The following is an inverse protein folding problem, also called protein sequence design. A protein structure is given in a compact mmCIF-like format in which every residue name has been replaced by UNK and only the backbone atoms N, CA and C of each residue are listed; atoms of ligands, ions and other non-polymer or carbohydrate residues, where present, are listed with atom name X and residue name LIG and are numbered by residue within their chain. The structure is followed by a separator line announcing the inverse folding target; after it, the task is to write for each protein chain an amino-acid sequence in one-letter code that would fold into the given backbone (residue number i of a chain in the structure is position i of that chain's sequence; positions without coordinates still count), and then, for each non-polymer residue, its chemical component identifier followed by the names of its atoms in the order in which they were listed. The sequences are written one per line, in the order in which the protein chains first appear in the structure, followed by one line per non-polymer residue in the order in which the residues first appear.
data_IF_593263989471
#
_entry.id   IF_593263989471
#
_cell.length_a   1.000
_cell.length_b   1.000
_cell.length_c   1.000
_cell.angle_alpha   90.00
_cell.angle_beta   90.00
_cell.angle_gamma   90.00
#
_symmetry.space_group_name_H-M   'P 1'
#
loop_
_entity.id
_entity.type
_entity.pdbx_description
1 polymer ?
#
# COMPACT_ATOMS: atom_id res chain seq x y z
N UNK A 1 15.39 -32.29 67.33
CA UNK A 1 16.77 -32.60 68.42
C UNK A 1 17.89 -31.73 67.96
N UNK A 2 18.96 -31.86 68.34
CA UNK A 2 19.92 -30.76 67.74
C UNK A 2 21.77 -32.00 67.15
N UNK A 3 22.37 -30.85 66.18
CA UNK A 3 23.23 -31.42 66.04
C UNK A 3 24.53 -32.39 66.70
N UNK A 4 25.63 -32.43 65.80
CA UNK A 4 26.69 -32.12 65.20
C UNK A 4 26.58 -32.73 63.58
N UNK A 5 27.93 -31.92 62.77
CA UNK A 5 29.01 -32.08 63.03
C UNK A 5 29.89 -31.20 61.54
N UNK A 6 31.15 -30.46 62.55
CA UNK A 6 31.67 -29.70 61.21
C UNK A 6 32.69 -29.88 60.51
N UNK A 7 34.27 -29.34 59.61
CA UNK A 7 34.63 -29.61 58.81
C UNK A 7 34.80 -30.42 57.88
N UNK A 8 35.17 -29.07 56.49
CA UNK A 8 35.80 -28.50 56.36
C UNK A 8 37.07 -28.95 55.50
N UNK A 9 37.85 -28.90 54.33
CA UNK A 9 39.18 -28.52 53.74
C UNK A 9 39.16 -28.44 52.59
N UNK A 10 40.14 -27.23 51.80
CA UNK A 10 40.62 -26.65 50.13
C UNK A 10 39.96 -27.90 49.23
N UNK A 11 39.56 -26.39 48.38
CA UNK A 11 39.63 -26.99 47.22
C UNK A 11 40.15 -25.70 45.91
N UNK A 12 41.15 -25.07 45.93
CA UNK A 12 41.65 -23.65 45.06
C UNK A 12 41.47 -23.85 43.85
N UNK A 13 40.03 -23.72 43.01
CA UNK A 13 40.15 -23.47 41.42
C UNK A 13 39.51 -22.53 40.48
N UNK A 14 39.59 -21.93 40.23
CA UNK A 14 39.42 -20.94 38.82
C UNK A 14 38.57 -20.40 38.47
N UNK A 15 38.60 -18.81 38.99
CA UNK A 15 37.99 -17.61 38.67
C UNK A 15 37.31 -17.92 36.83
N UNK A 16 36.28 -18.20 36.90
CA UNK A 16 35.55 -18.57 35.96
C UNK A 16 34.63 -16.99 35.67
N UNK A 17 35.40 -16.12 35.43
CA UNK A 17 34.26 -14.79 35.09
C UNK A 17 33.14 -14.84 33.98
N UNK A 18 32.49 -15.32 34.76
CA UNK A 18 30.82 -15.82 33.95
C UNK A 18 29.86 -14.19 33.59
N UNK A 19 30.58 -13.36 32.46
CA UNK A 19 30.20 -12.37 31.94
C UNK A 19 28.40 -12.70 31.81
N UNK A 20 27.54 -12.71 32.69
CA UNK A 20 26.18 -12.33 32.72
C UNK A 20 26.11 -11.60 31.58
N UNK A 21 25.49 -12.23 30.11
CA UNK A 21 25.09 -11.18 29.34
C UNK A 21 23.43 -10.47 29.46
N UNK A 22 23.52 -9.17 30.41
CA UNK A 22 22.84 -9.03 30.26
C UNK A 22 21.82 -8.80 29.02
N UNK A 23 20.87 -9.68 29.27
CA UNK A 23 19.65 -9.57 28.37
C UNK A 23 19.29 -8.52 28.30
N UNK A 24 19.14 -7.42 27.81
CA UNK A 24 18.52 -6.24 27.39
C UNK A 24 17.19 -6.34 27.50
N UNK A 25 16.16 -5.67 28.33
CA UNK A 25 14.87 -6.06 28.17
C UNK A 25 14.47 -6.06 26.33
N UNK A 26 13.92 -7.04 25.95
CA UNK A 26 13.70 -7.23 24.54
C UNK A 26 12.55 -6.63 24.45
N UNK A 27 13.01 -4.78 23.71
CA UNK A 27 11.69 -3.76 23.72
C UNK A 27 10.60 -4.26 22.99
N UNK A 28 9.22 -4.52 23.67
CA UNK A 28 8.34 -5.61 22.85
C UNK A 28 8.18 -4.95 21.59
N UNK A 29 8.37 -5.67 20.65
CA UNK A 29 8.54 -5.05 18.96
C UNK A 29 6.93 -4.38 18.62
N UNK A 30 6.86 -3.49 18.34
CA UNK A 30 5.86 -2.90 18.10
C UNK A 30 4.68 -4.20 17.48
N UNK A 31 3.59 -4.76 18.42
CA UNK A 31 3.03 -5.79 18.19
C UNK A 31 2.39 -5.11 17.20
N UNK A 32 1.84 -5.46 15.97
CA UNK A 32 1.10 -4.99 15.10
C UNK A 32 -0.43 -5.39 15.51
N UNK A 33 -1.08 -4.87 15.51
CA UNK A 33 -2.27 -4.85 15.95
C UNK A 33 -3.12 -5.46 15.07
N UNK A 34 -3.64 -6.77 14.50
CA UNK A 34 -4.41 -7.22 13.60
C UNK A 34 -5.65 -6.96 14.00
N UNK A 35 -5.83 -5.25 13.86
CA UNK A 35 -7.24 -4.99 13.38
C UNK A 35 -8.22 -5.95 13.00
N UNK A 36 -9.45 -6.13 13.48
CA UNK A 36 -10.45 -7.39 13.59
C UNK A 36 -11.07 -6.67 11.59
N UNK A 37 -10.26 -6.15 10.85
CA UNK A 37 -10.81 -5.43 9.62
C UNK A 37 -11.00 -6.13 8.41
N UNK A 38 -11.46 -6.63 7.79
CA UNK A 38 -11.51 -6.85 6.45
C UNK A 38 -11.90 -5.88 5.38
N UNK A 39 -10.57 -6.46 4.02
CA UNK A 39 -10.61 -5.45 3.18
C UNK A 39 -10.59 -5.85 1.53
N UNK A 40 -12.24 -5.77 0.66
CA UNK A 40 -12.24 -6.07 -0.53
C UNK A 40 -11.80 -4.95 -1.65
N UNK A 41 -10.41 -5.15 -2.34
CA UNK A 41 -9.92 -4.56 -3.14
C UNK A 41 -10.93 -5.09 -4.78
N UNK A 42 -11.45 -3.71 -5.34
CA UNK A 42 -12.16 -4.59 -6.74
C UNK A 42 -11.79 -3.31 -7.32
N UNK A 43 -11.76 -3.95 -8.66
CA UNK A 43 -11.82 -3.32 -10.18
C UNK A 43 -12.78 -3.50 -11.13
N UNK A 44 -13.22 -2.22 -11.61
CA UNK A 44 -14.09 -2.24 -12.83
C UNK A 44 -13.51 -1.40 -13.86
N UNK A 45 -14.06 -1.53 -15.22
CA UNK A 45 -13.57 -0.97 -16.58
C UNK A 45 -15.03 -0.25 -16.88
N UNK A 46 -14.59 1.10 -16.79
CA UNK A 46 -16.47 1.64 -17.38
C UNK A 46 -16.32 2.05 -18.85
N UNK A 47 -17.05 1.72 -18.99
CA UNK A 47 -17.76 1.81 -20.43
C UNK A 47 -18.90 2.62 -20.48
N UNK A 48 -18.59 3.74 -21.20
CA UNK A 48 -19.43 4.45 -21.89
C UNK A 48 -20.78 4.40 -22.86
N UNK A 49 -21.82 3.38 -22.58
CA UNK A 49 -22.41 2.98 -23.56
C UNK A 49 -23.87 3.73 -23.42
N UNK A 50 -24.43 4.28 -24.44
CA UNK A 50 -25.76 4.94 -24.63
C UNK A 50 -25.85 6.20 -24.27
N UNK A 51 -24.97 6.69 -22.90
CA UNK A 51 -24.87 7.95 -22.34
C UNK A 51 -24.60 7.64 -20.95
N UNK A 52 -24.53 6.41 -20.58
CA UNK A 52 -24.57 5.74 -19.20
C UNK A 52 -23.42 4.84 -19.11
N UNK A 53 -22.85 5.57 -18.09
CA UNK A 53 -21.33 4.48 -17.34
C UNK A 53 -22.29 3.62 -16.82
N UNK A 54 -21.20 2.05 -17.72
CA UNK A 54 -21.04 0.70 -17.20
C UNK A 54 -20.41 0.36 -16.66
N UNK A 55 -20.25 -0.76 -15.86
CA UNK A 55 -19.50 -1.30 -14.88
C UNK A 55 -19.46 -2.73 -15.70
N UNK A 56 -17.78 -3.03 -16.06
CA UNK A 56 -17.75 -4.39 -16.93
C UNK A 56 -16.33 -4.58 -16.10
N UNK A 57 -15.88 -5.75 -16.93
CA UNK A 57 -14.36 -6.50 -16.10
C UNK A 57 -13.40 -6.19 -16.15
N UNK A 58 -12.52 -5.73 -15.48
CA UNK A 58 -11.43 -5.15 -15.99
C UNK A 58 -10.19 -6.27 -16.61
N UNK A 59 -10.41 -7.29 -16.96
CA UNK A 59 -9.28 -8.89 -16.64
C UNK A 59 -8.10 -8.12 -17.69
N UNK A 60 -8.66 -7.49 -18.73
CA UNK A 60 -7.67 -6.91 -19.99
C UNK A 60 -7.97 -4.94 -19.88
N UNK A 61 -6.60 -4.21 -19.90
CA UNK A 61 -7.42 -2.81 -19.54
C UNK A 61 -6.47 -2.30 -21.19
N UNK A 62 -6.24 -1.52 -21.78
CA UNK A 62 -6.30 -0.61 -22.61
C UNK A 62 -5.85 0.71 -22.60
N UNK A 63 -4.77 1.24 -22.96
CA UNK A 63 -4.41 2.99 -23.14
C UNK A 63 -5.53 3.31 -23.19
N UNK A 64 -5.83 4.66 -22.58
CA UNK A 64 -6.98 5.24 -22.47
C UNK A 64 -8.38 4.64 -21.65
N UNK A 65 -8.32 3.75 -21.38
CA UNK A 65 -9.45 2.94 -20.37
C UNK A 65 -9.35 3.71 -19.36
N UNK A 66 -11.01 4.25 -18.82
CA UNK A 66 -11.25 4.32 -17.09
C UNK A 66 -11.48 2.89 -16.56
N UNK A 67 -10.67 3.06 -15.72
CA UNK A 67 -10.75 1.90 -14.56
C UNK A 67 -11.37 2.49 -13.10
N UNK A 68 -12.72 1.70 -12.31
CA UNK A 68 -13.14 2.83 -10.88
C UNK A 68 -12.42 1.46 -10.41
N UNK A 69 -11.59 2.05 -8.74
CA UNK A 69 -11.20 1.22 -8.23
C UNK A 69 -12.19 1.22 -7.19
N UNK A 70 -12.54 0.42 -6.09
CA UNK A 70 -13.22 0.18 -5.12
C UNK A 70 -13.05 -0.42 -3.87
N UNK A 71 -12.55 -0.18 -2.57
CA UNK A 71 -11.81 -0.85 -1.31
C UNK A 71 -13.35 -0.57 -0.39
N UNK A 72 -13.55 -1.86 -0.19
CA UNK A 72 -14.70 -1.77 0.84
C UNK A 72 -14.28 -2.29 2.47
N UNK A 73 -14.19 -1.26 3.90
CA UNK A 73 -13.11 -1.84 4.66
C UNK A 73 -14.53 -2.27 5.79
N UNK A 74 -14.70 -3.50 6.23
CA UNK A 74 -15.34 -3.87 6.63
C UNK A 74 -14.77 -4.47 8.44
N UNK A 75 -15.42 -4.00 9.66
CA UNK A 75 -14.88 -4.28 10.66
C UNK A 75 -15.34 -5.76 11.04
N UNK A 76 -15.06 -6.45 11.00
CA UNK A 76 -15.75 -7.99 11.82
C UNK A 76 -15.51 -8.25 12.64
N UNK A 77 -14.78 -7.54 13.58
CA UNK A 77 -14.70 -7.15 15.27
C UNK A 77 -15.69 -7.25 16.08
N UNK A 78 -15.57 -7.23 16.94
CA UNK A 78 -16.58 -6.55 18.40
C UNK A 78 -16.60 -5.51 18.84
N UNK A 79 -15.44 -4.57 18.74
CA UNK A 79 -15.60 -3.55 19.21
C UNK A 79 -15.07 -2.23 17.58
N UNK A 80 -15.66 -0.96 18.34
CA UNK A 80 -15.25 0.01 17.08
C UNK A 80 -13.69 0.30 17.32
N UNK A 81 -13.71 0.32 15.86
CA UNK A 81 -12.29 0.99 14.89
C UNK A 81 -12.29 2.86 14.99
N UNK A 82 -10.98 3.09 15.51
CA UNK A 82 -11.03 4.13 15.50
C UNK A 82 -9.64 5.16 14.74
N UNK A 83 -9.81 6.26 14.02
CA UNK A 83 -8.85 6.82 13.18
C UNK A 83 -8.19 5.93 12.73
N UNK A 84 -8.92 5.30 11.42
CA UNK A 84 -8.98 3.85 10.39
C UNK A 84 -8.17 5.07 9.32
N UNK A 85 -6.89 4.76 9.16
CA UNK A 85 -6.96 5.26 7.53
C UNK A 85 -6.59 4.46 6.44
N UNK A 86 -8.32 4.47 5.55
CA UNK A 86 -8.57 3.79 4.59
C UNK A 86 -7.85 4.09 3.37
N UNK A 87 -6.71 3.39 2.95
CA UNK A 87 -5.21 3.90 2.07
C UNK A 87 -6.22 2.87 0.56
N UNK A 88 -6.04 4.01 -0.40
CA UNK A 88 -6.70 2.93 -1.89
C UNK A 88 -5.42 3.22 -2.62
N UNK A 89 -4.46 2.61 -3.33
CA UNK A 89 -3.27 2.49 -3.76
C UNK A 89 -3.41 2.98 -5.57
N UNK A 90 -3.03 3.51 -5.99
CA UNK A 90 -3.60 3.57 -7.46
C UNK A 90 -1.99 3.26 -8.36
N UNK A 91 -2.58 1.91 -9.25
CA UNK A 91 -1.60 1.75 -10.48
C UNK A 91 -0.52 2.63 -10.93
N UNK A 92 0.88 1.65 -10.88
CA UNK A 92 1.92 2.80 -11.89
C UNK A 92 0.64 2.65 -13.64
N UNK A 93 1.46 3.78 -14.38
CA UNK A 93 0.95 4.06 -15.56
C UNK A 93 -0.53 4.60 -15.94
N UNK A 94 -0.89 5.17 -14.25
CA UNK A 94 -1.96 5.28 -14.81
C UNK A 94 -2.09 7.16 -14.12
N UNK A 95 -3.31 7.81 -14.51
CA UNK A 95 -3.69 9.06 -14.01
C UNK A 95 -4.90 8.64 -13.58
N UNK A 96 -5.00 9.67 -12.06
CA UNK A 96 -6.30 10.05 -11.64
C UNK A 96 -7.22 10.72 -11.68
N UNK A 97 -8.98 10.31 -12.59
CA UNK A 97 -9.86 11.32 -12.58
C UNK A 97 -9.96 12.46 -11.22
N UNK A 98 -9.77 13.80 -11.26
CA UNK A 98 -9.84 14.12 -10.05
C UNK A 98 -11.14 14.81 -9.38
N UNK A 99 -12.10 14.11 -9.84
CA UNK A 99 -13.69 14.79 -9.45
C UNK A 99 -14.14 13.43 -9.35
N UNK A 100 -13.69 12.47 -9.55
CA UNK A 100 -13.78 10.69 -9.48
C UNK A 100 -14.07 10.43 -8.05
N UNK A 101 -13.26 10.45 -7.06
CA UNK A 101 -13.11 10.19 -5.72
C UNK A 101 -14.53 10.43 -5.10
N UNK A 102 -14.95 8.65 -4.29
CA UNK A 102 -15.82 8.81 -3.37
C UNK A 102 -15.46 8.24 -2.22
N UNK A 103 -16.02 8.82 -0.95
CA UNK A 103 -16.19 9.71 -0.14
C UNK A 103 -15.31 11.18 -1.04
N UNK A 104 -15.96 12.43 -1.21
CA UNK A 104 -15.52 13.41 -1.56
C UNK A 104 -14.43 13.85 -0.51
N UNK A 105 -13.33 14.54 -1.13
CA UNK A 105 -11.92 15.29 -0.24
C UNK A 105 -11.09 14.14 0.43
N UNK A 106 -10.32 13.42 -0.57
CA UNK A 106 -9.48 12.12 0.23
C UNK A 106 -8.29 13.44 -0.12
N UNK A 107 -7.48 13.01 0.79
CA UNK A 107 -5.63 13.34 0.93
C UNK A 107 -4.83 12.14 -0.23
N UNK A 108 -3.74 13.02 -1.08
CA UNK A 108 -3.83 12.24 -1.88
C UNK A 108 -1.81 12.19 -2.17
N UNK A 109 -1.44 11.22 -2.08
CA UNK A 109 -0.11 11.45 -2.31
C UNK A 109 0.94 10.82 -3.53
N UNK A 110 2.12 11.20 -3.50
CA UNK A 110 2.85 11.38 -4.96
C UNK A 110 3.39 9.67 -5.04
N UNK A 111 3.51 9.29 -6.19
CA UNK A 111 3.85 7.84 -6.51
C UNK A 111 5.49 7.41 -6.02
N UNK A 112 5.99 8.90 -6.13
CA UNK A 112 7.81 8.83 -6.03
C UNK A 112 7.84 8.65 -3.77
N UNK A 113 6.46 9.72 -3.41
CA UNK A 113 6.40 9.59 -2.03
C UNK A 113 4.97 8.93 -1.57
N UNK A 114 4.81 7.88 -1.46
CA UNK A 114 3.68 7.07 -1.16
C UNK A 114 3.20 7.29 0.60
N UNK A 115 4.05 7.85 1.59
CA UNK A 115 4.23 8.09 2.65
C UNK A 115 3.45 10.05 2.37
N UNK A 116 3.59 10.75 2.00
CA UNK A 116 3.32 11.85 2.19
C UNK A 116 2.07 12.09 1.19
N UNK A 117 1.05 12.87 2.39
CA UNK A 117 -0.75 12.93 2.24
C UNK A 117 -0.96 14.50 2.29
N UNK A 118 -1.17 14.56 0.90
CA UNK A 118 -2.05 16.39 1.54
C UNK A 118 -3.48 16.62 0.89
N UNK A 119 -4.38 17.05 1.12
CA UNK A 119 -5.93 17.35 0.61
C UNK A 119 -5.27 17.31 -1.09
N UNK A 120 -6.91 16.41 -1.86
CA UNK A 120 -6.67 16.33 -3.59
C UNK A 120 -6.79 17.82 -3.95
N UNK A 121 -7.60 18.43 -3.36
CA UNK A 121 -8.18 19.80 -3.47
C UNK A 121 -6.45 21.01 -3.41
N UNK A 122 -5.51 20.41 -2.79
CA UNK A 122 -4.84 21.65 -2.68
C UNK A 122 -3.54 21.57 -4.04
N UNK A 123 -4.00 20.64 -5.42
CA UNK A 123 -3.22 20.86 -6.62
C UNK A 123 -3.80 21.20 -7.26
N UNK A 124 -3.64 22.99 -7.81
CA UNK A 124 -4.16 23.78 -8.53
C UNK A 124 -3.83 23.24 -9.92
N UNK A 125 -5.28 22.92 -10.47
CA UNK A 125 -6.20 23.13 -12.13
C UNK A 125 -5.87 24.81 -12.32
N UNK A 126 -5.16 24.79 -13.45
CA UNK A 126 -4.99 25.67 -14.40
C UNK A 126 -4.21 26.67 -14.25
N UNK A 127 -2.87 26.98 -14.66
CA UNK A 127 -1.97 28.25 -14.36
C UNK A 127 -0.61 28.00 -15.13
N UNK A 128 -0.08 27.08 -14.00
CA UNK A 128 1.24 26.51 -14.18
C UNK A 128 0.97 25.14 -15.30
N UNK A 129 1.77 24.45 -16.22
CA UNK A 129 1.81 23.23 -16.50
C UNK A 129 1.43 22.33 -15.22
N UNK A 130 0.70 21.58 -15.22
CA UNK A 130 0.33 20.19 -14.28
C UNK A 130 1.08 19.23 -14.86
N UNK A 131 1.95 19.63 -13.58
CA UNK A 131 3.06 18.46 -13.30
C UNK A 131 2.59 17.13 -13.43
N UNK A 132 2.68 16.30 -13.96
CA UNK A 132 1.80 15.30 -14.71
C UNK A 132 1.99 14.92 -12.94
N UNK A 133 0.31 14.68 -12.43
CA UNK A 133 0.32 14.71 -11.10
C UNK A 133 -0.10 13.05 -10.84
N UNK A 134 1.40 12.19 -10.69
CA UNK A 134 1.31 10.76 -11.09
C UNK A 134 0.68 10.88 -9.38
N UNK A 135 0.02 10.63 -8.89
CA UNK A 135 -0.62 9.89 -7.61
C UNK A 135 -0.58 8.64 -7.49
N UNK A 136 -0.10 8.13 -6.09
CA UNK A 136 0.50 7.14 -5.46
C UNK A 136 -0.72 6.21 -4.83
N UNK A 137 -1.17 7.00 -4.20
CA UNK A 137 -2.33 6.52 -2.81
C UNK A 137 -3.82 7.59 -2.74
N UNK A 138 -4.59 7.41 -2.69
CA UNK A 138 -5.45 8.24 -2.19
C UNK A 138 -5.45 7.88 -0.26
N UNK A 139 -5.85 8.40 0.54
CA UNK A 139 -6.22 8.52 1.98
C UNK A 139 -7.78 8.83 2.28
N UNK A 140 -8.60 8.37 3.12
CA UNK A 140 -9.17 8.76 3.55
C UNK A 140 -9.36 8.59 4.83
N UNK A 141 -9.45 9.56 6.13
CA UNK A 141 -9.39 9.97 7.46
C UNK A 141 -11.12 9.37 8.38
N UNK A 142 -11.17 7.76 8.39
CA UNK A 142 -12.36 7.60 9.00
C UNK A 142 -12.44 7.54 10.78
N UNK A 143 -13.07 8.73 11.48
CA UNK A 143 -13.21 8.89 12.94
C UNK A 143 -13.33 7.72 13.59
N UNK A 144 -14.21 6.81 13.11
CA UNK A 144 -15.05 5.78 13.81
C UNK A 144 -15.43 4.76 12.74
N UNK A 145 -15.63 3.95 13.16
CA UNK A 145 -16.06 2.46 12.14
C UNK A 145 -16.45 1.40 13.22
N UNK A 146 -18.18 1.28 13.57
CA UNK A 146 -18.69 0.14 14.44
C UNK A 146 -18.52 -1.17 14.13
N UNK A 147 -18.63 -2.15 15.03
CA UNK A 147 -18.36 -3.19 15.19
C UNK A 147 -19.51 -3.70 13.89
N UNK A 148 -18.86 -4.65 12.72
CA UNK A 148 -19.86 -5.29 11.66
C UNK A 148 -20.22 -4.38 10.26
N UNK A 149 -19.96 -2.75 10.91
CA UNK A 149 -20.00 -1.74 9.71
C UNK A 149 -18.87 -1.82 8.95
N UNK A 150 -19.58 -1.26 7.63
CA UNK A 150 -18.62 -1.12 6.18
C UNK A 150 -18.58 0.38 5.79
N UNK A 151 -17.26 0.53 5.35
CA UNK A 151 -16.86 1.55 4.74
C UNK A 151 -16.22 1.70 3.20
N UNK A 152 -17.06 2.29 2.42
CA UNK A 152 -16.32 1.60 0.76
C UNK A 152 -15.75 3.48 0.76
N UNK A 153 -14.86 3.11 -0.22
CA UNK A 153 -14.13 4.41 -0.60
C UNK A 153 -13.95 3.80 -2.57
N UNK A 154 -13.91 4.87 -3.41
CA UNK A 154 -13.42 4.59 -5.04
C UNK A 154 -12.92 5.46 -5.19
N UNK A 155 -11.93 5.27 -6.78
CA UNK A 155 -11.91 6.41 -7.24
C UNK A 155 -12.10 6.39 -8.65
N UNK A 156 -11.73 6.55 -9.87
CA UNK A 156 -11.21 6.23 -11.34
C UNK A 156 -9.92 6.63 -11.89
N UNK A 157 -9.85 5.77 -12.54
CA UNK A 157 -8.11 6.50 -13.12
C UNK A 157 -8.20 5.82 -14.64
N UNK A 158 -7.34 6.71 -15.31
CA UNK A 158 -7.52 6.60 -16.98
C UNK A 158 -5.88 5.55 -17.12
N UNK A 159 -6.05 4.62 -17.96
CA UNK A 159 -4.23 3.76 -18.30
C UNK A 159 -3.90 4.77 -19.06
N UNK A 160 -2.88 5.12 -18.81
CA UNK A 160 -1.65 5.91 -19.50
C UNK A 160 -1.38 5.51 -20.84
N UNK A 161 -1.13 5.78 -21.93
CA UNK A 161 -0.61 5.27 -23.11
C UNK A 161 1.16 5.60 -23.35
N UNK A 162 1.29 4.56 -22.91
CA UNK A 162 3.12 4.40 -23.23
C UNK A 162 3.32 5.10 -25.18
N UNK A 163 3.47 6.12 -24.94
CA UNK A 163 4.01 7.01 -26.15
C UNK A 163 5.44 6.26 -26.46
N UNK A 164 5.98 6.06 -27.70
CA UNK A 164 6.92 5.14 -27.81
C UNK A 164 7.86 5.73 -27.63
N UNK A 165 8.28 7.12 -27.51
CA UNK A 165 9.53 7.72 -26.62
C UNK A 165 10.12 7.62 -25.36
N UNK A 166 8.64 6.29 -24.33
CA UNK A 166 9.47 5.73 -23.39
C UNK A 166 10.06 4.12 -23.31
N UNK A 167 9.69 3.59 -24.67
CA UNK A 167 10.80 2.50 -24.81
C UNK A 167 12.24 2.66 -24.54
N UNK A 168 12.70 1.95 -23.63
CA UNK A 168 14.16 1.91 -23.82
C UNK A 168 15.05 1.95 -25.32
N UNK A 169 15.51 3.10 -25.84
CA UNK A 169 15.93 2.74 -27.28
C UNK A 169 17.14 1.47 -27.49
N UNK A 170 16.18 0.09 -26.96
CA UNK A 170 16.93 -1.01 -27.60
C UNK A 170 17.71 -1.16 -28.96
N UNK A 171 18.78 -1.09 -29.31
CA UNK A 171 19.26 -1.12 -30.85
C UNK A 171 18.90 -2.56 -31.00
N UNK A 172 18.00 -2.65 -31.85
CA UNK A 172 17.98 -3.80 -33.09
C UNK A 172 19.40 -4.48 -33.43
N UNK A 173 19.87 -5.06 -32.53
CA UNK A 173 21.41 -5.78 -32.42
C UNK A 173 21.04 -7.39 -33.35
N UNK A 174 20.31 -6.81 -34.40
CA UNK A 174 19.65 -8.28 -35.38
C UNK A 174 22.05 -8.40 -35.70
N UNK A 175 22.16 -9.27 -34.57
CA UNK A 175 22.87 -10.27 -34.61
C UNK A 175 22.50 -10.88 -35.69
N UNK A 176 23.32 -10.86 -37.08
CA UNK A 176 22.99 -11.81 -37.93
C UNK A 176 23.89 -13.35 -37.92
N UNK A 177 23.12 -14.19 -37.66
CA UNK A 177 23.47 -15.55 -37.34
C UNK A 177 24.36 -15.65 -38.82
N UNK A 178 25.23 -16.58 -38.87
CA UNK A 178 26.30 -16.91 -40.22
C UNK A 178 25.26 -17.59 -40.64
N UNK A 179 24.88 -17.26 -41.76
CA UNK A 179 24.01 -18.03 -43.04
C UNK A 179 25.16 -19.33 -43.52
N UNK A 180 24.26 -20.14 -43.04
CA UNK A 180 24.32 -21.72 -43.65
C UNK A 180 23.71 -21.94 -44.13
N UNK A 181 23.86 -21.81 -45.79
CA UNK A 181 23.50 -22.16 -46.77
C UNK A 181 24.11 -22.78 -48.06
N UNK A 182 24.98 -24.32 -47.63
CA UNK A 182 25.35 -25.36 -48.80
C UNK A 182 26.94 -25.46 -48.59
#
# INVERSE_FOLDING_TARGET
MKIPTTAAFLAWMLMQGTIALAEAPAVPGAARQQLPLNIALTVKKIVRAHGEDRRIDASRAEPGDVLEYRAVYENVGNATLKELSAILPLPEHTTLVVDSPDPINPEASNRSAKDRYSPLSLHPSKGKAAAVNHYGALRWRVAKLAPKESFSVSARVVVDSVTAKDLPNVPLNVQAGPSILQ
#
